data_IF_932694141534
#
_entry.id   IF_932694141534
#
_cell.length_a   1.000
_cell.length_b   1.000
_cell.length_c   1.000
_cell.angle_alpha   90.00
_cell.angle_beta   90.00
_cell.angle_gamma   90.00
#
_symmetry.space_group_name_H-M   'P 1'
#
loop_
_entity.id
_entity.type
_entity.pdbx_description
1 polymer ?
#
# COMPACT_ATOMS: atom_id res chain seq x y z
N UNK A 1 21.78 -13.71 -5.92
CA UNK A 1 21.71 -12.48 -4.78
C UNK A 1 22.32 -13.05 -3.42
N UNK A 2 22.86 -12.62 -2.58
CA UNK A 2 22.92 -13.10 -1.38
C UNK A 2 21.83 -12.91 -0.34
N UNK A 3 21.39 -13.83 0.39
CA UNK A 3 20.57 -13.65 1.30
C UNK A 3 20.84 -12.60 2.49
N UNK A 4 19.81 -12.02 2.67
CA UNK A 4 19.98 -11.25 4.11
C UNK A 4 18.44 -11.69 4.74
N UNK A 5 18.87 -12.99 5.90
CA UNK A 5 17.32 -13.66 6.00
C UNK A 5 16.69 -12.87 7.36
N UNK A 6 15.86 -13.14 7.63
CA UNK A 6 15.15 -12.85 8.86
C UNK A 6 14.83 -14.20 9.46
N UNK A 7 14.29 -14.17 10.77
CA UNK A 7 14.26 -15.58 11.45
C UNK A 7 13.10 -16.22 12.07
N UNK A 8 12.54 -17.16 12.05
CA UNK A 8 11.68 -17.99 12.59
C UNK A 8 10.14 -17.35 11.39
N UNK A 9 10.44 -17.15 10.29
CA UNK A 9 9.23 -16.93 9.03
C UNK A 9 8.44 -18.24 9.44
N UNK A 10 6.70 -17.61 8.93
CA UNK A 10 5.84 -18.56 8.72
C UNK A 10 4.90 -17.60 7.79
N UNK A 11 4.14 -18.58 7.46
CA UNK A 11 2.78 -17.91 6.49
C UNK A 11 1.85 -18.00 7.29
N UNK A 12 1.20 -16.93 6.87
CA UNK A 12 -0.17 -16.96 7.13
C UNK A 12 -1.34 -16.67 5.87
N UNK A 13 -1.69 -17.85 5.74
CA UNK A 13 -2.85 -18.03 4.73
C UNK A 13 -4.17 -17.87 4.32
N UNK A 14 -4.90 -17.91 3.24
CA UNK A 14 -5.97 -17.11 3.02
C UNK A 14 -6.30 -16.39 2.88
N UNK A 15 -5.20 -15.33 2.51
CA UNK A 15 -4.96 -14.08 1.92
C UNK A 15 -4.56 -13.83 0.62
N UNK A 16 -5.57 -13.94 -0.31
CA UNK A 16 -5.22 -13.50 -1.80
C UNK A 16 -4.62 -12.61 -2.24
N UNK A 17 -3.41 -12.46 -2.67
CA UNK A 17 -3.05 -11.20 -3.17
C UNK A 17 -2.70 -9.65 -2.25
N UNK A 18 -2.36 -10.11 -0.68
CA UNK A 18 -2.01 -8.89 0.44
C UNK A 18 -1.40 -7.80 -0.01
N UNK A 19 -1.68 -7.16 -1.01
CA UNK A 19 -0.86 -5.94 -1.25
C UNK A 19 -0.69 -4.72 -0.72
N UNK A 20 -1.06 -4.57 0.37
CA UNK A 20 -1.13 -3.94 1.40
C UNK A 20 -1.77 -3.71 2.92
N UNK A 21 -1.39 -3.53 3.89
CA UNK A 21 -1.87 -3.63 5.30
C UNK A 21 -1.63 -2.29 6.01
N UNK A 22 -2.06 -2.29 7.15
CA UNK A 22 -1.39 -1.46 8.09
C UNK A 22 -2.38 -1.95 9.79
N UNK A 23 -0.98 -1.57 10.18
CA UNK A 23 -1.21 -2.05 12.15
C UNK A 23 -1.96 -1.33 12.88
N UNK A 24 -3.30 -2.40 12.78
CA UNK A 24 -4.16 -1.04 14.02
C UNK A 24 -3.65 -0.96 15.73
N UNK A 25 -2.85 -0.41 16.33
CA UNK A 25 -2.51 -0.56 17.53
C UNK A 25 -3.67 0.08 18.69
N UNK A 26 -3.67 -0.08 19.92
CA UNK A 26 -4.76 0.28 20.81
C UNK A 26 -6.10 0.37 20.57
N UNK A 27 -6.21 -0.46 19.61
CA UNK A 27 -7.84 -0.78 18.88
C UNK A 27 -9.10 -0.90 20.27
N UNK A 28 -10.29 -0.67 19.33
CA UNK A 28 -11.60 -1.11 20.03
C UNK A 28 -11.91 -2.49 19.91
N UNK A 29 -10.84 -3.31 19.21
CA UNK A 29 -10.88 -5.01 19.56
C UNK A 29 -10.08 -5.35 20.60
N UNK A 30 -9.56 -4.49 21.72
CA UNK A 30 -8.58 -5.34 22.74
C UNK A 30 -7.59 -5.64 22.41
N UNK A 31 -6.95 -5.73 21.38
CA UNK A 31 -5.49 -6.01 21.25
C UNK A 31 -5.05 -5.11 19.80
N UNK A 32 -3.93 -5.76 19.50
CA UNK A 32 -3.25 -5.15 18.12
C UNK A 32 -3.39 -6.18 16.76
N UNK A 33 -3.91 -5.16 15.61
CA UNK A 33 -4.25 -6.19 14.53
C UNK A 33 -3.49 -5.75 13.55
N UNK A 34 -3.40 -6.56 12.52
CA UNK A 34 -3.23 -5.86 11.29
C UNK A 34 -4.48 -6.00 10.08
N UNK A 35 -4.59 -5.08 9.58
CA UNK A 35 -5.62 -4.76 8.80
C UNK A 35 -5.28 -4.83 7.04
N UNK A 36 -5.85 -5.94 6.40
CA UNK A 36 -5.02 -6.32 5.24
C UNK A 36 -5.91 -6.22 3.89
N UNK A 37 -5.56 -4.52 2.67
CA UNK A 37 -6.36 -5.57 1.36
C UNK A 37 -6.07 -6.89 1.09
N UNK A 38 -7.20 -7.75 0.15
CA UNK A 38 -6.67 -8.84 -0.28
C UNK A 38 -7.45 -8.72 -1.64
N UNK A 39 -7.11 -9.13 -2.83
CA UNK A 39 -7.34 -9.37 -3.46
C UNK A 39 -6.63 -10.57 -4.96
N UNK A 40 -7.63 -11.69 -5.54
CA UNK A 40 -6.99 -12.74 -6.51
C UNK A 40 -6.75 -11.74 -8.14
N UNK A 41 -5.86 -11.28 -7.91
CA UNK A 41 -4.91 -10.31 -9.08
C UNK A 41 -4.49 -11.17 -10.23
N UNK A 42 -4.39 -12.62 -10.28
CA UNK A 42 -4.04 -13.60 -12.03
C UNK A 42 -5.37 -13.62 -12.47
N UNK A 43 -6.96 -13.59 -12.28
CA UNK A 43 -7.95 -13.93 -12.25
C UNK A 43 -8.47 -12.92 -13.12
N UNK A 44 -8.50 -12.55 -14.33
CA UNK A 44 -9.45 -11.53 -15.08
C UNK A 44 -10.44 -11.94 -16.59
N UNK A 45 -11.57 -11.36 -16.67
CA UNK A 45 -12.12 -11.86 -17.81
C UNK A 45 -11.57 -11.13 -18.90
N UNK A 46 -12.42 -11.70 -19.78
CA UNK A 46 -11.35 -10.96 -21.48
C UNK A 46 -11.92 -9.33 -21.26
N UNK A 47 -12.32 -8.54 -20.64
CA UNK A 47 -12.50 -6.70 -20.55
C UNK A 47 -10.97 -6.26 -19.34
N UNK A 48 -10.74 -7.83 -18.54
CA UNK A 48 -9.86 -6.97 -18.02
C UNK A 48 -9.89 -6.76 -16.62
N UNK A 49 -11.51 -7.24 -16.27
CA UNK A 49 -11.95 -7.21 -15.04
C UNK A 49 -11.88 -8.60 -13.73
N UNK A 50 -11.11 -8.30 -12.94
CA UNK A 50 -10.88 -9.24 -12.18
C UNK A 50 -12.12 -10.03 -11.70
N UNK A 51 -12.42 -11.48 -11.85
CA UNK A 51 -13.26 -12.32 -11.50
C UNK A 51 -13.75 -12.30 -10.27
N UNK A 52 -12.65 -12.51 -9.58
CA UNK A 52 -13.48 -12.54 -7.89
C UNK A 52 -13.43 -11.08 -6.83
N UNK A 53 -14.14 -10.71 -6.17
CA UNK A 53 -14.19 -9.50 -4.89
C UNK A 53 -13.14 -9.83 -4.33
N UNK A 54 -12.91 -8.83 -4.16
CA UNK A 54 -11.82 -8.38 -2.77
C UNK A 54 -12.25 -8.57 -1.63
N UNK A 55 -11.36 -7.86 -0.72
CA UNK A 55 -12.16 -8.34 0.98
C UNK A 55 -10.73 -7.37 1.78
N UNK A 56 -11.62 -6.63 3.09
CA UNK A 56 -10.31 -6.25 3.87
C UNK A 56 -10.58 -7.37 5.19
N UNK A 57 -9.31 -7.96 5.22
CA UNK A 57 -9.15 -9.02 6.52
C UNK A 57 -8.62 -8.18 7.24
N UNK A 58 -8.40 -8.77 8.38
CA UNK A 58 -7.60 -8.64 9.51
C UNK A 58 -7.00 -10.08 10.95
N UNK A 59 -5.96 -9.85 10.77
CA UNK A 59 -5.21 -10.73 11.71
C UNK A 59 -4.98 -10.47 13.06
N UNK A 60 -5.62 -11.01 14.13
CA UNK A 60 -5.10 -10.42 16.08
C UNK A 60 -3.56 -10.67 16.04
N UNK A 61 -2.96 -10.18 16.60
CA UNK A 61 -1.65 -10.65 17.07
C UNK A 61 -1.32 -10.80 17.74
N UNK A 62 -2.13 -10.92 19.23
CA UNK A 62 -2.72 -11.23 20.58
C UNK A 62 -3.91 -11.97 20.54
N UNK A 63 -3.71 -12.33 21.84
CA UNK A 63 -4.62 -13.06 22.43
C UNK A 63 -5.21 -14.94 21.86
N UNK A 64 -6.38 -15.31 21.63
CA UNK A 64 -6.61 -16.64 21.50
C UNK A 64 -6.72 -17.03 20.17
N UNK A 65 -7.16 -15.53 18.94
CA UNK A 65 -7.34 -16.01 17.43
C UNK A 65 -6.31 -15.36 16.71
N UNK A 66 -4.95 -14.81 17.75
CA UNK A 66 -3.37 -14.64 17.24
C UNK A 66 -3.14 -15.78 15.80
N UNK A 67 -2.77 -14.82 14.42
CA UNK A 67 -2.13 -15.25 13.51
C UNK A 67 -3.68 -16.05 12.83
N UNK A 68 -4.82 -15.84 12.79
CA UNK A 68 -6.33 -16.41 12.44
C UNK A 68 -6.27 -15.32 11.29
N UNK A 69 -7.08 -15.51 10.24
CA UNK A 69 -7.06 -14.64 9.20
C UNK A 69 -8.91 -14.63 9.45
N UNK A 70 -9.08 -13.43 9.88
CA UNK A 70 -10.63 -12.90 10.15
C UNK A 70 -11.53 -11.91 9.12
N UNK A 71 -12.12 -11.73 8.95
CA UNK A 71 -13.67 -10.96 8.03
C UNK A 71 -13.95 -10.10 8.75
N UNK A 72 -14.20 -8.65 8.33
CA UNK A 72 -15.11 -7.73 8.90
C UNK A 72 -16.25 -7.94 8.16
N UNK A 73 -17.69 -7.94 9.00
CA UNK A 73 -19.28 -7.21 8.66
C UNK A 73 -18.78 -6.04 8.29
N UNK A 74 -19.40 -5.67 6.92
CA UNK A 74 -19.59 -4.23 6.21
C UNK A 74 -20.79 -3.81 6.70
N UNK A 75 -20.97 -2.66 7.01
CA UNK A 75 -22.47 -1.92 7.14
C UNK A 75 -22.36 -0.68 6.39
N UNK A 76 -23.54 -0.54 5.76
CA UNK A 76 -24.32 0.23 5.18
C UNK A 76 -23.61 1.00 3.68
N UNK A 77 -22.52 0.18 3.51
CA UNK A 77 -21.90 -0.04 1.60
C UNK A 77 -23.06 -0.81 0.96
N UNK A 78 -22.88 -0.27 -0.11
CA UNK A 78 -23.59 -0.69 -1.29
C UNK A 78 -23.20 -1.68 -2.04
N UNK A 79 -23.35 -2.07 -3.04
CA UNK A 79 -22.94 -3.49 -3.72
C UNK A 79 -22.08 -2.83 -5.03
N UNK A 80 -21.67 -2.13 -4.73
CA UNK A 80 -20.31 -1.60 -5.98
C UNK A 80 -19.14 -2.12 -5.60
N UNK A 81 -18.54 -2.61 -6.69
CA UNK A 81 -17.61 -3.48 -6.85
C UNK A 81 -16.44 -3.61 -6.34
N UNK A 82 -15.93 -3.92 -5.50
CA UNK A 82 -14.94 -3.94 -4.08
C UNK A 82 -13.34 -4.51 -4.74
N UNK A 83 -12.50 -3.94 -5.38
CA UNK A 83 -11.46 -4.57 -5.26
C UNK A 83 -10.37 -4.26 -4.33
N UNK A 84 -9.79 -3.83 -3.64
CA UNK A 84 -9.35 -2.86 -2.79
C UNK A 84 -7.55 -2.91 -2.75
N UNK A 85 -6.66 -2.15 -3.06
CA UNK A 85 -5.53 -2.38 -3.27
C UNK A 85 -4.57 -1.45 -2.54
N UNK A 86 -4.90 -0.31 -2.25
CA UNK A 86 -4.46 0.37 -0.68
C UNK A 86 -4.71 0.67 0.75
N UNK A 87 -4.55 0.52 1.64
CA UNK A 87 -5.12 1.37 2.73
C UNK A 87 -4.21 1.93 3.60
N UNK A 88 -5.02 2.91 4.47
CA UNK A 88 -4.54 3.83 5.40
C UNK A 88 -5.21 3.94 6.56
N UNK A 89 -4.78 4.05 7.95
CA UNK A 89 -5.60 4.25 9.29
C UNK A 89 -5.50 5.17 9.68
N UNK A 90 -6.13 6.20 10.01
CA UNK A 90 -6.71 7.73 10.51
C UNK A 90 -7.20 7.14 12.07
N UNK A 91 -5.97 7.64 12.65
CA UNK A 91 -7.21 7.90 14.28
C UNK A 91 -7.37 9.61 14.65
N UNK A 92 -8.31 9.54 14.85
CA UNK A 92 -9.17 10.46 15.24
C UNK A 92 -9.98 11.00 16.30
N UNK A 93 -9.83 11.70 17.41
CA UNK A 93 -10.77 11.63 18.78
C UNK A 93 -11.43 10.19 18.94
N UNK A 94 -10.26 9.56 18.64
CA UNK A 94 -10.26 8.30 19.99
C UNK A 94 -10.79 6.85 19.11
N UNK A 95 -11.63 7.43 17.72
CA UNK A 95 -12.07 6.59 16.83
C UNK A 95 -10.63 6.16 15.85
N UNK A 96 -11.21 5.21 15.23
CA UNK A 96 -10.11 3.99 14.19
C UNK A 96 -10.86 4.50 12.88
N UNK A 97 -10.25 4.63 11.63
CA UNK A 97 -10.90 5.10 10.26
C UNK A 97 -9.99 4.40 9.75
N UNK A 98 -10.52 3.75 8.58
CA UNK A 98 -9.49 2.98 7.56
C UNK A 98 -10.22 3.54 5.84
N UNK A 99 -8.86 4.32 5.21
CA UNK A 99 -9.54 4.62 4.00
C UNK A 99 -8.89 3.66 3.10
N UNK A 100 -9.81 3.15 2.15
CA UNK A 100 -9.34 2.15 1.30
C UNK A 100 -9.22 2.57 -0.16
N UNK A 101 -8.57 2.52 -1.08
CA UNK A 101 -8.17 2.33 -2.27
C UNK A 101 -8.94 1.62 -3.26
N UNK A 102 -9.78 1.92 -3.77
CA UNK A 102 -11.04 0.73 -4.37
C UNK A 102 -10.13 0.53 -6.10
N UNK A 103 -10.07 -0.61 -6.55
CA UNK A 103 -10.59 -0.57 -8.31
C UNK A 103 -11.38 -0.96 -8.46
N UNK A 104 -12.67 -0.72 -8.45
CA UNK A 104 -13.50 -1.12 -8.81
C UNK A 104 -14.03 -1.73 -10.12
N UNK A 105 -13.68 -1.09 -10.50
CA UNK A 105 -13.48 -1.38 -12.37
C UNK A 105 -12.18 -1.04 -13.15
N UNK A 106 -11.39 -1.45 -13.73
CA UNK A 106 -10.38 -0.78 -14.71
C UNK A 106 -10.51 0.47 -14.56
N UNK A 107 -11.55 1.12 -15.24
CA UNK A 107 -11.21 2.82 -15.52
C UNK A 107 -12.07 3.48 -14.20
N UNK A 108 -12.25 2.98 -13.02
CA UNK A 108 -13.61 3.27 -12.13
C UNK A 108 -12.71 2.84 -10.69
N UNK A 109 -11.95 3.92 -10.25
CA UNK A 109 -11.30 4.10 -9.02
C UNK A 109 -11.83 4.76 -8.22
N UNK A 110 -12.10 4.54 -6.49
CA UNK A 110 -12.40 5.50 -5.50
C UNK A 110 -11.25 5.23 -4.12
N UNK A 111 -12.01 6.14 -3.60
CA UNK A 111 -11.60 6.30 -2.39
C UNK A 111 -12.71 6.22 -1.28
N UNK A 112 -12.21 4.65 -0.46
CA UNK A 112 -13.58 4.66 0.50
C UNK A 112 -13.34 4.26 1.96
N UNK A 113 -13.87 5.37 2.47
CA UNK A 113 -13.91 5.46 3.69
C UNK A 113 -14.77 4.72 4.73
N UNK A 114 -13.84 4.09 5.79
CA UNK A 114 -14.79 3.35 6.86
C UNK A 114 -14.73 3.87 7.94
N UNK A 115 -15.47 3.86 9.24
CA UNK A 115 -15.18 3.65 10.94
C UNK A 115 -14.73 2.29 10.57
N UNK A 116 -13.53 2.38 11.68
CA UNK A 116 -13.56 0.90 12.10
C UNK A 116 -14.28 0.54 13.27
N UNK A 117 -15.23 -0.44 13.82
CA UNK A 117 -15.37 -0.95 14.85
C UNK A 117 -14.66 -2.17 15.32
N UNK A 118 -14.99 -2.74 16.01
CA UNK A 118 -14.71 -4.33 16.73
C UNK A 118 -14.16 -5.55 15.84
N UNK A 119 -15.48 -5.81 15.07
CA UNK A 119 -15.05 -6.74 13.79
C UNK A 119 -15.90 -5.98 12.59
N UNK A 120 -16.71 -4.95 12.84
CA UNK A 120 -17.39 -4.46 11.55
C UNK A 120 -16.52 -3.10 10.44
N UNK A 121 -16.43 -3.08 9.95
CA UNK A 121 -16.28 -1.72 9.02
C UNK A 121 -17.50 -1.06 8.47
N UNK A 122 -17.72 0.24 9.00
CA UNK A 122 -18.72 1.08 8.99
C UNK A 122 -18.64 2.29 7.87
N UNK A 123 -19.44 1.69 6.67
CA UNK A 123 -19.07 2.99 5.73
C UNK A 123 -19.25 4.27 5.66
N UNK A 124 -18.64 5.32 5.59
CA UNK A 124 -19.04 6.73 5.97
C UNK A 124 -19.09 7.60 4.64
N UNK A 125 -18.45 6.98 3.51
CA UNK A 125 -18.40 7.63 2.16
C UNK A 125 -17.75 7.27 0.79
N UNK A 126 -17.67 7.66 -0.25
CA UNK A 126 -16.80 7.20 -1.49
C UNK A 126 -16.70 8.39 -1.61
N UNK A 127 -15.50 8.31 -2.72
CA UNK A 127 -14.80 9.43 -2.89
C UNK A 127 -14.27 9.09 -4.50
N UNK A 128 -15.08 9.77 -5.26
CA UNK A 128 -14.63 9.58 -7.02
C UNK A 128 -14.54 10.82 -7.29
N UNK A 129 -13.23 10.76 -8.33
CA UNK A 129 -12.88 12.23 -9.02
C UNK A 129 -12.47 12.03 -10.41
N UNK A 130 -11.94 13.10 -11.33
CA UNK A 130 -11.34 12.71 -12.45
C UNK A 130 -9.91 12.84 -12.39
N UNK A 131 -9.27 13.51 -10.79
CA UNK A 131 -7.94 13.18 -10.62
C UNK A 131 -7.60 11.93 -9.59
N UNK A 132 -8.26 10.89 -9.16
CA UNK A 132 -8.38 10.05 -8.84
C UNK A 132 -8.08 9.28 -10.22
N UNK A 133 -7.60 8.61 -10.86
CA UNK A 133 -6.75 8.28 -11.82
C UNK A 133 -6.76 6.70 -12.24
N UNK A 134 -5.27 6.27 -11.83
CA UNK A 134 -4.69 5.54 -11.83
C UNK A 134 -3.82 5.25 -10.40
N UNK A 135 -4.89 4.50 -8.96
CA UNK A 135 -3.97 4.88 -8.02
C UNK A 135 -3.30 4.12 -7.25
N UNK A 136 -2.54 4.14 -6.77
CA UNK A 136 -1.17 2.82 -5.97
C UNK A 136 -1.22 3.26 -4.57
N UNK A 137 -1.57 4.42 -3.94
CA UNK A 137 -1.35 4.28 -2.52
C UNK A 137 -2.12 5.79 -1.92
N UNK A 138 -2.37 5.58 -1.03
CA UNK A 138 -3.41 6.58 -0.09
C UNK A 138 -2.43 7.25 1.46
N UNK A 139 -2.74 8.50 1.63
CA UNK A 139 -2.90 8.56 3.01
C UNK A 139 -3.63 9.59 3.26
N UNK A 140 -4.55 9.01 4.47
CA UNK A 140 -5.26 9.70 5.55
C UNK A 140 -4.82 10.94 6.04
N UNK A 141 -4.97 12.14 6.43
CA UNK A 141 -4.52 13.80 7.33
C UNK A 141 -5.89 13.71 8.37
N UNK A 142 -7.17 13.24 7.75
CA UNK A 142 -8.21 14.05 8.41
C UNK A 142 -9.52 13.07 7.95
N UNK A 143 -10.22 13.31 8.20
CA UNK A 143 -11.78 12.40 7.59
C UNK A 143 -12.42 13.18 6.43
N UNK A 144 -11.69 14.36 6.63
CA UNK A 144 -12.45 15.28 5.07
C UNK A 144 -11.07 15.52 4.52
N UNK A 145 -9.49 14.95 4.46
CA UNK A 145 -8.40 15.79 4.16
C UNK A 145 -7.37 14.41 3.48
N UNK A 146 -6.77 14.14 2.79
CA UNK A 146 -6.05 12.93 2.64
C UNK A 146 -5.26 13.21 1.12
N UNK A 147 -4.35 12.42 0.62
CA UNK A 147 -3.88 12.74 -0.74
C UNK A 147 -3.83 11.27 -1.07
N UNK A 148 -4.02 11.00 -2.26
CA UNK A 148 -3.48 9.92 -3.63
C UNK A 148 -2.25 10.31 -4.17
N UNK A 149 -2.08 9.03 -4.30
CA UNK A 149 -0.96 9.06 -4.96
C UNK A 149 -1.69 7.82 -6.51
N UNK A 150 -1.14 8.50 -7.56
CA UNK A 150 -1.87 8.21 -8.97
C UNK A 150 -0.28 7.37 -9.66
N UNK A 151 -0.47 6.44 -9.89
CA UNK A 151 0.93 5.74 -10.68
C UNK A 151 1.14 6.15 -11.92
N UNK A 152 -0.02 6.24 -12.52
CA UNK A 152 -0.28 6.95 -13.85
C UNK A 152 -1.08 7.59 -14.46
N UNK A 153 -1.06 8.68 -14.93
CA UNK A 153 -2.03 9.25 -15.37
C UNK A 153 -2.98 8.45 -16.58
N UNK A 154 -4.13 8.84 -16.08
CA UNK A 154 -5.98 8.07 -17.08
C UNK A 154 -5.29 8.89 -18.83
N UNK A 155 -4.76 7.84 -19.85
CA UNK A 155 -5.49 8.68 -20.88
C UNK A 155 -6.07 6.91 -21.29
N UNK A 156 -7.02 7.23 -21.93
CA UNK A 156 -8.03 6.18 -22.32
C UNK A 156 -7.14 5.61 -23.98
N UNK A 157 -6.31 6.10 -23.66
CA UNK A 157 -4.90 5.48 -25.10
C UNK A 157 -4.10 4.17 -24.60
N UNK A 158 -4.52 3.65 -23.60
CA UNK A 158 -3.64 2.46 -23.07
C UNK A 158 -5.12 1.13 -23.43
N UNK A 159 -5.59 1.51 -24.18
CA UNK A 159 -7.00 0.59 -24.27
C UNK A 159 -7.06 0.61 -25.90
N UNK A 160 -6.04 1.75 -26.63
CA UNK A 160 -5.70 1.61 -27.85
C UNK A 160 -4.08 1.22 -28.13
N UNK A 161 -3.18 0.57 -27.18
CA UNK A 161 -2.04 -0.31 -27.71
C UNK A 161 -0.99 0.86 -27.82
N UNK A 162 -1.28 2.12 -27.26
CA UNK A 162 -0.45 2.97 -27.60
C UNK A 162 0.52 2.69 -26.53
N UNK A 163 2.32 3.31 -26.61
CA UNK A 163 3.62 2.75 -26.41
C UNK A 163 3.79 3.73 -25.35
N UNK A 164 3.96 2.53 -23.67
CA UNK A 164 4.01 3.15 -22.49
C UNK A 164 4.80 4.64 -22.29
N UNK A 165 6.20 4.82 -23.46
CA UNK A 165 6.69 5.91 -23.04
C UNK A 165 6.15 7.19 -23.26
N UNK A 166 4.78 7.55 -23.90
CA UNK A 166 3.91 8.30 -24.39
C UNK A 166 2.78 8.64 -22.95
N UNK A 167 2.81 7.63 -21.98
CA UNK A 167 1.70 7.91 -21.17
C UNK A 167 2.20 8.15 -20.18
N UNK A 168 1.11 9.39 -19.69
CA UNK A 168 1.36 10.36 -18.90
C UNK A 168 1.80 10.17 -17.18
N UNK A 169 2.70 10.88 -17.23
CA UNK A 169 3.33 10.55 -15.21
C UNK A 169 2.15 10.47 -14.23
N UNK A 170 2.84 9.88 -13.37
CA UNK A 170 2.37 9.75 -12.29
C UNK A 170 1.90 11.25 -11.61
N UNK A 171 0.92 11.50 -10.31
CA UNK A 171 0.75 12.29 -9.95
C UNK A 171 0.18 12.74 -8.46
N UNK A 172 0.67 13.18 -7.52
CA UNK A 172 -0.07 13.53 -6.06
C UNK A 172 -1.03 14.50 -5.94
N UNK A 173 -2.10 14.07 -5.71
CA UNK A 173 -3.49 14.51 -5.59
C UNK A 173 -3.72 14.91 -4.12
N UNK A 174 -3.80 16.04 -3.44
CA UNK A 174 -4.78 16.43 -2.28
C UNK A 174 -6.12 16.60 -2.25
N UNK A 175 -6.77 16.32 -1.53
CA UNK A 175 -8.23 16.58 -1.28
C UNK A 175 -8.55 16.95 -0.02
N UNK A 176 -9.17 18.38 0.31
CA UNK A 176 -9.57 18.67 1.39
C UNK A 176 -11.12 19.51 1.19
N UNK A 177 -11.91 19.06 2.47
CA UNK A 177 -13.09 20.00 2.21
C UNK A 177 -13.86 19.93 1.16
N UNK A 178 -13.56 18.93 -0.08
CA UNK A 178 -14.60 18.94 -1.22
C UNK A 178 -14.10 19.38 -2.23
N UNK A 179 -12.49 19.66 -2.42
CA UNK A 179 -11.47 20.59 -3.48
C UNK A 179 -10.42 19.30 -3.16
N UNK A 180 -10.05 19.37 -4.44
CA UNK A 180 -8.84 18.33 -5.13
C UNK A 180 -7.96 19.53 -5.91
N UNK A 181 -6.86 19.16 -5.43
CA UNK A 181 -5.44 19.66 -5.92
C UNK A 181 -4.38 19.01 -6.24
N UNK A 182 -4.23 18.52 -7.91
CA UNK A 182 -2.84 18.59 -8.14
C UNK A 182 -1.90 19.30 -7.39
N UNK A 183 -0.68 18.53 -6.75
CA UNK A 183 0.20 18.70 -5.59
C UNK A 183 1.62 18.54 -6.38
N UNK A 184 1.33 17.52 -7.12
CA UNK A 184 3.09 16.86 -7.50
C UNK A 184 2.25 16.20 -8.94
N UNK A 185 3.42 15.96 -10.16
CA UNK A 185 2.43 15.20 -11.37
C UNK A 185 4.48 14.86 -11.76
N UNK A 186 4.44 14.21 -13.05
CA UNK A 186 5.36 14.44 -13.73
C UNK A 186 6.58 12.87 -12.68
N UNK A 187 5.98 12.18 -11.99
CA UNK A 187 6.47 11.15 -11.43
C UNK A 187 6.04 10.24 -11.90
N UNK A 188 7.72 9.36 -12.12
CA UNK A 188 7.74 8.00 -12.82
C UNK A 188 7.49 6.56 -11.76
N UNK A 189 6.46 6.60 -12.29
CA UNK A 189 5.91 4.89 -11.74
C UNK A 189 6.15 4.83 -10.27
N UNK A 190 5.22 6.37 -9.46
CA UNK A 190 5.13 5.94 -8.09
C UNK A 190 3.64 5.20 -7.72
N UNK A 191 4.97 4.36 -6.51
CA UNK A 191 4.27 3.34 -6.07
C UNK A 191 3.72 3.25 -4.84
N UNK A 192 4.37 4.10 -3.86
CA UNK A 192 3.70 4.00 -2.27
C UNK A 192 3.62 5.49 -1.44
N UNK A 193 2.97 5.54 -0.59
CA UNK A 193 3.35 6.95 -0.16
C UNK A 193 3.23 6.89 1.37
N UNK A 194 3.71 7.51 2.07
CA UNK A 194 3.62 7.49 3.97
C UNK A 194 3.84 8.95 4.23
N UNK A 195 3.24 9.03 5.03
CA UNK A 195 3.04 9.89 6.13
C UNK A 195 3.71 10.09 7.66
N UNK A 196 4.95 11.21 7.80
CA UNK A 196 5.46 11.00 8.98
C UNK A 196 4.51 10.78 10.35
N UNK A 197 5.05 10.28 11.44
CA UNK A 197 3.95 10.58 12.34
C UNK A 197 3.96 11.85 13.06
N UNK A 198 4.70 12.83 12.77
CA UNK A 198 3.81 14.17 13.37
C UNK A 198 3.58 14.86 12.15
N UNK A 199 2.69 13.89 11.05
CA UNK A 199 2.29 14.23 10.14
C UNK A 199 3.04 15.93 9.29
N UNK A 200 4.69 16.60 9.17
CA UNK A 200 5.02 16.97 8.84
C UNK A 200 5.87 17.04 7.49
N UNK A 201 6.06 15.31 7.10
CA UNK A 201 6.44 15.40 6.12
C UNK A 201 6.39 13.70 5.33
N UNK A 202 5.98 14.08 4.10
CA UNK A 202 5.16 13.14 3.00
C UNK A 202 6.60 12.29 2.42
N UNK A 203 6.14 11.11 2.24
CA UNK A 203 7.59 10.42 1.35
C UNK A 203 6.86 9.37 0.14
N UNK A 204 7.55 9.50 -0.68
CA UNK A 204 7.04 8.73 -1.92
C UNK A 204 8.35 7.89 -2.33
N UNK A 205 7.64 6.72 -2.85
CA UNK A 205 8.64 6.00 -3.75
C UNK A 205 8.40 5.76 -5.12
N UNK A 206 9.25 6.46 -5.65
CA UNK A 206 9.39 6.26 -7.15
C UNK A 206 9.93 5.12 -7.96
N UNK A 207 9.19 4.10 -8.76
CA UNK A 207 9.80 3.05 -8.78
C UNK A 207 10.60 3.07 -10.00
N UNK A 208 10.25 3.77 -11.10
CA UNK A 208 11.49 3.54 -12.24
C UNK A 208 12.66 4.43 -12.39
N UNK A 209 12.57 5.01 -11.08
CA UNK A 209 14.20 6.16 -10.72
C UNK A 209 14.63 5.28 -9.86
N UNK A 210 13.92 4.64 -9.21
CA UNK A 210 14.93 4.08 -7.64
C UNK A 210 15.13 4.77 -6.40
N UNK A 211 14.21 5.35 -6.10
CA UNK A 211 14.66 6.47 -4.92
C UNK A 211 13.24 6.68 -4.07
N UNK A 212 13.41 7.57 -3.39
CA UNK A 212 12.60 8.11 -2.09
C UNK A 212 12.28 9.49 -2.22
N UNK A 213 11.01 10.13 -2.36
CA UNK A 213 11.01 11.38 -2.15
C UNK A 213 10.81 11.60 -1.57
N UNK A 214 11.62 12.90 -0.25
CA UNK A 214 10.78 13.68 0.80
C UNK A 214 10.05 14.82 0.56
N UNK A 215 9.11 15.08 1.05
CA UNK A 215 8.65 16.51 1.33
C UNK A 215 7.83 17.07 2.81
N UNK A 216 8.19 17.81 2.39
CA UNK A 216 7.58 19.13 3.78
C UNK A 216 6.07 19.39 3.62
N UNK A 217 5.31 19.02 4.64
CA UNK A 217 4.37 19.13 4.38
C UNK A 217 3.76 20.70 5.02
N UNK A 218 2.96 21.34 3.97
CA UNK A 218 2.22 22.67 4.42
C UNK A 218 0.93 22.47 5.15
N UNK A 219 0.18 23.60 5.37
CA UNK A 219 -0.99 23.63 6.09
C UNK A 219 -1.95 23.28 5.19
N UNK A 220 -1.92 22.72 3.80
CA UNK A 220 -2.94 23.20 2.86
C UNK A 220 -2.37 22.58 1.57
N UNK A 221 -2.45 22.67 0.59
CA UNK A 221 -1.88 21.93 -0.54
C UNK A 221 -0.19 22.02 -1.05
N UNK A 222 0.18 22.99 0.12
CA UNK A 222 1.57 23.24 -0.50
C UNK A 222 2.52 22.36 -0.07
N UNK A 223 3.20 22.03 -1.03
CA UNK A 223 4.49 20.57 -0.98
C UNK A 223 5.66 21.46 -0.83
N UNK A 224 6.79 21.38 0.16
CA UNK A 224 8.19 21.66 -0.32
C UNK A 224 9.00 20.24 -0.33
N UNK A 225 9.80 19.83 -1.55
CA UNK A 225 11.11 19.56 -1.89
C UNK A 225 11.88 19.19 -0.61
N UNK A 226 12.30 18.00 -0.40
CA UNK A 226 13.41 18.44 1.25
C UNK A 226 14.50 17.37 0.30
N UNK A 227 14.13 16.22 0.40
CA UNK A 227 15.57 15.42 -0.39
C UNK A 227 15.26 13.95 -1.10
N UNK A 228 16.14 13.57 -2.35
CA UNK A 228 15.77 12.39 -3.32
C UNK A 228 16.72 11.97 -2.34
N UNK A 229 16.42 10.24 -2.36
CA UNK A 229 17.10 9.35 -1.77
C UNK A 229 17.11 8.08 -2.82
N UNK A 230 18.62 7.64 -3.36
CA UNK A 230 18.27 6.61 -4.09
C UNK A 230 18.11 5.49 -3.14
N UNK A 231 17.72 4.71 -3.75
CA UNK A 231 17.49 3.13 -2.83
C UNK A 231 17.47 2.22 -4.20
N UNK A 232 17.87 0.86 -3.77
CA UNK A 232 18.16 -0.50 -4.44
C UNK A 232 17.00 -1.27 -4.98
N UNK A 233 16.91 -0.89 -6.24
CA UNK A 233 15.38 -1.69 -7.13
C UNK A 233 14.57 -1.22 -7.14
N UNK A 234 13.23 -1.65 -7.48
CA UNK A 234 12.20 -1.00 -7.19
C UNK A 234 11.39 -0.54 -6.36
N UNK A 235 11.56 0.81 -5.39
CA UNK A 235 10.77 0.59 -4.16
C UNK A 235 9.06 0.88 -4.58
N UNK A 236 8.29 -0.18 -3.55
CA UNK A 236 7.01 -0.17 -3.67
C UNK A 236 6.53 0.34 -2.06
N UNK A 237 5.52 -0.16 -1.33
CA UNK A 237 5.45 0.99 -0.48
C UNK A 237 6.23 1.08 0.64
N UNK A 238 6.23 2.09 1.49
CA UNK A 238 7.37 2.26 2.78
C UNK A 238 5.77 2.30 3.94
N UNK A 239 6.59 1.95 5.22
CA UNK A 239 6.04 1.87 6.61
C UNK A 239 6.67 2.59 6.92
N UNK A 240 6.39 3.55 8.63
CA UNK A 240 6.96 4.16 9.39
C UNK A 240 7.42 3.24 10.82
N UNK A 241 8.70 3.47 11.45
CA UNK A 241 8.47 2.31 12.40
C UNK A 241 9.48 3.33 13.38
N UNK A 242 8.71 3.78 14.28
CA UNK A 242 8.78 5.16 15.40
C UNK A 242 8.90 6.18 14.29
N UNK A 243 9.67 7.41 14.79
CA UNK A 243 9.38 8.85 14.27
C UNK A 243 10.38 9.12 13.10
N UNK A 244 11.68 8.20 12.92
CA UNK A 244 12.88 8.62 11.62
C UNK A 244 13.19 7.32 11.09
N UNK A 245 12.29 6.30 11.30
CA UNK A 245 12.78 4.77 10.05
C UNK A 245 11.67 4.74 10.07
N UNK A 246 11.97 4.45 8.37
CA UNK A 246 11.11 4.15 7.03
C UNK A 246 11.98 2.23 6.83
N UNK A 247 10.68 1.33 6.85
CA UNK A 247 10.64 0.13 6.42
C UNK A 247 10.63 0.63 4.55
N UNK A 248 10.93 0.44 3.55
CA UNK A 248 11.02 0.03 2.02
C UNK A 248 10.48 -0.90 1.47
N UNK A 249 9.62 -1.65 1.24
CA UNK A 249 9.66 -2.69 0.27
C UNK A 249 10.16 -2.54 -0.96
N UNK A 250 11.03 -3.46 -1.83
CA UNK A 250 11.58 -2.76 -2.62
C UNK A 250 11.83 -4.06 -3.82
N UNK A 251 11.04 -4.10 -4.68
CA UNK A 251 11.60 -5.36 -5.77
C UNK A 251 12.99 -5.31 -6.35
N UNK A 252 13.60 -6.20 -6.41
CA UNK A 252 15.00 -5.91 -7.23
C UNK A 252 15.15 -6.58 -8.37
N UNK A 253 14.17 -6.83 -8.73
CA UNK A 253 14.13 -7.42 -10.60
C UNK A 253 12.29 -7.36 -10.97
N UNK A 254 11.75 -5.90 -12.09
CA UNK A 254 11.01 -6.01 -12.00
C UNK A 254 10.48 -7.02 -13.38
N UNK A 255 11.60 -7.34 -13.90
CA UNK A 255 10.84 -8.94 -14.63
C UNK A 255 10.71 -9.77 -14.03
N UNK A 256 11.07 -10.32 -13.29
CA UNK A 256 10.55 -11.11 -12.99
C UNK A 256 9.12 -11.28 -11.68
N UNK A 257 9.24 -9.80 -11.10
CA UNK A 257 7.80 -9.27 -10.29
C UNK A 257 7.44 -9.50 -11.64
N UNK A 258 6.87 -9.32 -12.79
CA UNK A 258 5.52 -9.23 -14.15
C UNK A 258 6.09 -10.60 -14.37
N UNK A 259 6.79 -11.53 -14.55
CA UNK A 259 7.01 -12.99 -15.10
C UNK A 259 6.22 -13.72 -13.66
N UNK A 260 6.16 -13.45 -12.09
CA UNK A 260 5.70 -14.39 -11.09
C UNK A 260 4.09 -13.59 -11.13
N UNK A 261 3.88 -12.26 -11.89
CA UNK A 261 2.31 -11.89 -11.94
C UNK A 261 1.51 -12.66 -12.95
N UNK A 262 1.93 -12.97 -13.93
CA UNK A 262 1.19 -14.29 -14.34
C UNK A 262 1.70 -15.90 -14.45
N UNK A 263 2.50 -16.11 -13.33
CA UNK A 263 2.46 -17.37 -13.30
C UNK A 263 3.23 -17.66 -12.03
N UNK A 264 2.69 -18.45 -11.00
CA UNK A 264 2.81 -18.39 -9.31
C UNK A 264 3.99 -19.53 -9.28
N UNK A 265 4.30 -20.03 -10.66
CA UNK A 265 5.88 -21.04 -10.56
C UNK A 265 6.76 -20.16 -10.01
N UNK A 266 6.86 -19.11 -11.14
CA UNK A 266 7.75 -18.25 -11.30
C UNK A 266 7.90 -17.37 -9.93
N UNK A 267 9.27 -17.35 -10.01
CA UNK A 267 9.61 -16.24 -8.52
C UNK A 267 10.67 -15.41 -8.71
N UNK A 268 10.02 -14.05 -7.69
CA UNK A 268 10.10 -12.86 -7.99
C UNK A 268 11.32 -12.72 -6.61
N UNK A 269 12.26 -11.84 -7.06
CA UNK A 269 12.99 -11.89 -5.46
C UNK A 269 12.84 -10.57 -4.60
N UNK A 270 12.77 -10.43 -3.86
CA UNK A 270 11.89 -9.38 -2.52
C UNK A 270 13.18 -8.72 -1.38
N UNK A 271 13.25 -7.75 -1.08
CA UNK A 271 14.47 -6.69 -0.63
C UNK A 271 13.73 -5.81 0.36
N UNK A 272 13.81 -5.60 1.87
CA UNK A 272 13.09 -4.59 3.15
C UNK A 272 14.40 -3.90 3.34
N UNK A 273 14.22 -2.60 3.13
CA UNK A 273 15.59 -1.46 3.01
C UNK A 273 15.10 -1.00 4.77
N UNK A 274 15.68 -0.75 4.92
CA UNK A 274 15.90 0.28 6.22
C UNK A 274 16.28 1.60 6.00
N UNK A 275 15.24 2.99 5.91
CA UNK A 275 15.85 4.23 5.84
C UNK A 275 15.55 4.68 6.99
N UNK A 276 16.72 5.85 7.22
CA UNK A 276 17.10 6.44 8.15
C UNK A 276 16.22 8.22 7.53
N UNK A 277 15.40 8.53 8.28
CA UNK A 277 14.38 9.69 7.33
C UNK A 277 15.43 10.70 7.50
N UNK A 278 16.02 11.16 8.75
CA UNK A 278 16.82 12.07 8.54
C UNK A 278 18.00 12.48 8.20
N UNK A 279 18.26 11.38 8.02
CA UNK A 279 19.90 11.52 7.03
C UNK A 279 19.85 10.76 5.76
N UNK A 280 18.87 9.88 5.28
CA UNK A 280 18.63 9.48 3.91
C UNK A 280 19.42 8.27 3.67
N UNK A 281 20.17 7.51 4.76
CA UNK A 281 20.93 6.48 4.66
C UNK A 281 19.64 4.96 4.40
N UNK A 282 20.53 4.07 3.88
CA UNK A 282 19.63 2.96 3.65
C UNK A 282 20.65 1.99 3.76
N UNK A 283 19.92 0.64 4.12
CA UNK A 283 20.76 -0.41 4.41
C UNK A 283 19.16 -1.63 4.36
N UNK A 284 19.98 -2.87 3.98
CA UNK A 284 19.19 -3.87 3.62
C UNK A 284 18.33 -4.62 5.18
N UNK A 285 17.62 -4.63 5.17
CA UNK A 285 17.45 -5.30 6.52
C UNK A 285 16.57 -6.69 6.21
N UNK A 286 15.93 -7.01 4.93
CA UNK A 286 16.13 -8.71 4.50
C UNK A 286 16.31 -8.69 2.97
N UNK A 287 16.36 -9.74 2.46
CA UNK A 287 17.08 -9.79 1.32
C UNK A 287 16.62 -11.67 0.61
N UNK A 288 15.64 -11.95 -0.27
CA UNK A 288 15.56 -13.19 -0.27
C UNK A 288 15.15 -13.69 -2.22
N UNK A 289 15.25 -14.57 -3.07
CA UNK A 289 15.21 -15.14 -3.95
C UNK A 289 14.10 -15.14 -4.80
N UNK A 290 12.97 -14.96 -3.47
CA UNK A 290 11.65 -15.13 -3.86
C UNK A 290 11.05 -16.70 -3.12
N UNK A 291 11.75 -17.40 -2.30
CA UNK A 291 11.83 -18.43 -1.95
C UNK A 291 10.60 -18.48 -0.65
N UNK A 292 10.89 -17.88 0.35
CA UNK A 292 10.03 -17.44 1.36
C UNK A 292 8.93 -16.27 1.39
N UNK A 293 8.96 -15.77 0.23
CA UNK A 293 8.20 -14.32 -0.05
C UNK A 293 8.26 -13.91 -1.52
N UNK A 294 7.56 -14.10 -2.32
CA UNK A 294 7.77 -13.32 -3.48
C UNK A 294 7.27 -12.19 -4.57
N UNK A 295 8.47 -10.89 -4.81
CA UNK A 295 8.08 -10.00 -4.89
C UNK A 295 7.21 -8.87 -3.83
N UNK A 296 7.69 -9.04 -2.50
CA UNK A 296 7.51 -8.05 -1.73
C UNK A 296 6.86 -6.90 -1.55
N UNK A 297 6.01 -6.36 -1.30
CA UNK A 297 5.42 -4.92 -1.62
C UNK A 297 4.66 -3.83 -0.93
N UNK A 298 5.39 -4.51 1.17
CA UNK A 298 5.22 -3.58 1.76
C UNK A 298 5.76 -4.55 2.93
N UNK A 299 6.27 -4.44 4.04
CA UNK A 299 6.91 -4.44 5.33
C UNK A 299 5.93 -3.99 6.32
N UNK A 300 5.51 -3.98 7.35
CA UNK A 300 5.47 -3.63 8.81
C UNK A 300 6.01 -3.93 10.00
N UNK A 301 6.20 -3.07 10.86
CA UNK A 301 7.33 -3.64 12.19
C UNK A 301 6.35 -3.61 13.42
N UNK A 302 6.17 -4.19 14.39
CA UNK A 302 5.68 -4.31 15.69
C UNK A 302 6.25 -5.24 16.41
N UNK A 303 7.00 -4.27 17.49
CA UNK A 303 8.14 -4.78 18.36
C UNK A 303 9.55 -5.19 17.34
N UNK A 304 9.67 -6.86 18.06
CA UNK A 304 10.40 -8.01 17.06
C UNK A 304 9.89 -8.33 16.26
N UNK A 305 8.56 -8.29 15.88
CA UNK A 305 8.10 -9.10 14.52
C UNK A 305 8.18 -8.42 13.27
N UNK A 306 8.32 -8.75 11.70
CA UNK A 306 7.86 -7.84 10.97
C UNK A 306 6.83 -9.03 10.07
N UNK A 307 6.12 -8.34 8.87
CA UNK A 307 4.73 -8.55 8.59
C UNK A 307 5.39 -8.47 7.34
N UNK A 308 5.39 -9.22 5.93
CA UNK A 308 5.58 -9.02 4.55
C UNK A 308 4.58 -8.96 3.72
N UNK A 309 3.93 -8.45 3.11
CA UNK A 309 3.04 -8.60 1.85
C UNK A 309 3.38 -8.29 0.23
N UNK A 310 2.40 -9.10 -0.56
CA UNK A 310 3.01 -9.11 -1.96
C UNK A 310 1.70 -9.19 -2.47
N UNK A 311 1.79 -8.85 -3.59
CA UNK A 311 0.15 -8.85 -4.60
C UNK A 311 -0.77 -9.82 -5.36
N UNK A 312 0.24 -10.83 -5.05
CA UNK A 312 -0.16 -12.13 -5.89
C UNK A 312 -0.41 -13.44 -5.23
N UNK A 313 0.47 -13.86 -4.37
CA UNK A 313 0.35 -14.98 -3.90
C UNK A 313 -0.87 -15.18 -2.87
N UNK A 314 -1.40 -16.14 -1.85
CA UNK A 314 -2.74 -16.24 -1.33
C UNK A 314 -2.12 -15.96 0.79
N UNK A 315 -0.85 -15.46 0.71
CA UNK A 315 -0.31 -15.67 2.27
C UNK A 315 0.64 -13.93 2.02
N UNK A 316 0.36 -13.81 4.02
CA UNK A 316 1.21 -12.88 4.10
C UNK A 316 2.44 -13.67 4.60
N UNK A 317 3.77 -12.94 4.88
CA UNK A 317 5.08 -13.67 5.55
C UNK A 317 5.11 -13.29 7.01
N UNK A 318 5.14 -13.45 8.42
CA UNK A 318 5.62 -13.37 9.58
C UNK A 318 6.56 -13.82 9.92
N UNK A 319 7.99 -13.04 10.61
CA UNK A 319 9.59 -13.33 11.11
C UNK A 319 9.59 -12.70 12.00
N UNK A 320 11.09 -12.90 12.54
CA UNK A 320 11.31 -12.24 13.58
C UNK A 320 12.76 -11.21 12.71
N UNK A 321 12.48 -9.89 12.97
CA UNK A 321 14.39 -9.23 13.18
C UNK A 321 15.15 -9.78 13.90
#
# INVERSE_FOLDING_TARGET
MERVPFSRCEEINGLPGPSDMALETRSAFGGDRLIIATQERRSHDPEDEYLDEGAIKFVPLDGRNRHQVLSFEFSGRDEYPFHPEALDLLVQGGSHYLFVLNHARVAQHAVEVFRIEKSSLVFMGRYRHRFIEYPSDIVGIGLDEFYVLNHRSSSALEHYGVSTLLLGSGSLVYYREGTYYRVLGNLDSPEGLALSPDQSRLWISIGDDGELLALERGSGPELRPLARISVSGYPARLSFVGDDRLLVASVPSTWAWSSHASDSAEKAPSRILEVDALQGRSSVAYQDPGNEISGATVAISQGNRIYLGQKYDSFILICNQ
#
